data_IF_420633758167
#
_entry.id   IF_420633758167
#
_cell.length_a   1.000
_cell.length_b   1.000
_cell.length_c   1.000
_cell.angle_alpha   90.00
_cell.angle_beta   90.00
_cell.angle_gamma   90.00
#
_symmetry.space_group_name_H-M   'P 1'
#
loop_
_entity.id
_entity.type
_entity.pdbx_description
1 polymer ?
#
# COMPACT_ATOMS: atom_id res chain seq x y z
N UNK A 1 -20.73 -11.24 10.29
CA UNK A 1 -20.67 -9.73 11.60
C UNK A 1 -21.15 -8.87 10.69
N UNK A 2 -22.61 -8.19 11.01
CA UNK A 2 -22.60 -7.24 10.65
C UNK A 2 -21.85 -6.00 10.54
N UNK A 3 -21.93 -4.60 10.15
CA UNK A 3 -21.20 -3.69 9.89
C UNK A 3 -21.22 -2.84 11.31
N UNK A 4 -22.21 -2.78 12.25
CA UNK A 4 -22.18 -2.73 13.30
C UNK A 4 -21.56 -3.33 14.77
N UNK A 5 -21.53 -4.62 14.29
CA UNK A 5 -20.40 -5.31 14.68
C UNK A 5 -18.96 -5.26 14.69
N UNK A 6 -18.59 -4.97 13.33
CA UNK A 6 -17.30 -4.54 13.16
C UNK A 6 -16.59 -3.01 13.41
N UNK A 7 -17.81 -2.29 13.55
CA UNK A 7 -17.37 -1.08 14.18
C UNK A 7 -17.24 -1.48 15.53
N UNK A 8 -17.73 -2.12 16.41
CA UNK A 8 -18.28 -2.26 17.35
C UNK A 8 -16.56 -3.23 18.09
N UNK A 9 -16.03 -4.07 16.82
CA UNK A 9 -14.73 -4.92 17.40
C UNK A 9 -13.65 -3.54 18.02
N UNK A 10 -14.06 -2.67 17.35
CA UNK A 10 -12.69 -1.52 17.49
C UNK A 10 -13.10 -0.75 19.23
N UNK A 11 -14.25 -0.67 19.73
CA UNK A 11 -14.53 -0.48 20.84
C UNK A 11 -13.49 -0.99 22.06
N UNK A 12 -13.02 0.04 22.51
CA UNK A 12 -12.04 0.19 23.68
C UNK A 12 -10.69 -0.52 23.81
N UNK A 13 -10.56 -0.90 22.28
CA UNK A 13 -9.50 -1.49 21.83
C UNK A 13 -8.06 -0.61 21.33
N UNK A 14 -6.89 -1.01 21.81
CA UNK A 14 -6.03 -0.19 21.24
C UNK A 14 -5.09 -0.90 19.53
N UNK A 15 -4.39 0.02 18.72
CA UNK A 15 -4.54 -0.28 17.54
C UNK A 15 -3.06 0.34 17.05
N UNK A 16 -1.85 -0.53 16.78
CA UNK A 16 -0.81 -0.09 16.51
C UNK A 16 -1.03 -0.36 14.52
N UNK A 17 -0.60 1.12 13.66
CA UNK A 17 -0.60 1.18 12.68
C UNK A 17 0.56 1.47 12.32
N UNK A 18 1.28 1.07 11.34
CA UNK A 18 2.44 1.05 10.68
C UNK A 18 1.75 2.01 9.10
N UNK A 19 2.87 3.01 8.47
CA UNK A 19 2.34 3.41 7.19
C UNK A 19 0.82 4.22 7.28
N UNK A 20 1.24 4.87 8.52
CA UNK A 20 -0.40 5.88 8.27
C UNK A 20 0.03 6.81 7.19
N UNK A 21 1.18 7.31 7.29
CA UNK A 21 1.79 8.31 6.39
C UNK A 21 1.58 8.12 4.90
N UNK A 22 0.62 6.84 4.69
CA UNK A 22 0.49 6.48 3.35
C UNK A 22 -0.61 6.63 3.31
N UNK A 23 -1.48 6.43 1.90
CA UNK A 23 -2.67 6.65 1.02
C UNK A 23 -3.75 5.14 2.34
N UNK A 24 -3.69 4.27 2.21
CA UNK A 24 -4.30 3.60 2.92
C UNK A 24 -4.80 3.01 4.24
N UNK A 25 -3.37 3.64 5.12
CA UNK A 25 -3.07 3.93 6.47
C UNK A 25 -3.93 5.03 6.63
N UNK A 26 -4.18 6.55 5.89
CA UNK A 26 -5.12 7.56 6.12
C UNK A 26 -6.18 7.18 6.43
N UNK A 27 -7.08 6.49 5.06
CA UNK A 27 -8.48 6.30 5.24
C UNK A 27 -9.10 5.23 6.21
N UNK A 28 -7.91 4.19 6.58
CA UNK A 28 -7.98 3.38 7.40
C UNK A 28 -8.82 4.07 8.82
N UNK A 29 -7.57 5.44 9.25
CA UNK A 29 -7.01 5.86 10.25
C UNK A 29 -8.67 6.57 10.43
N UNK A 30 -9.12 7.32 9.51
CA UNK A 30 -10.24 8.16 9.32
C UNK A 30 -11.35 7.33 9.54
N UNK A 31 -11.08 6.18 8.63
CA UNK A 31 -12.89 5.15 8.90
C UNK A 31 -12.33 4.89 9.94
N UNK A 32 -11.96 4.27 10.83
CA UNK A 32 -12.22 4.00 12.40
C UNK A 32 -12.31 4.89 13.31
N UNK A 33 -11.78 6.20 13.28
CA UNK A 33 -12.35 7.58 14.41
C UNK A 33 -13.82 7.52 13.74
N UNK A 34 -13.94 7.92 12.18
CA UNK A 34 -15.52 8.45 12.23
C UNK A 34 -16.40 7.37 12.65
N UNK A 35 -16.04 6.21 12.21
CA UNK A 35 -17.11 5.05 12.72
C UNK A 35 -17.20 4.77 13.73
N UNK A 36 -16.05 4.77 14.43
CA UNK A 36 -15.62 4.18 16.05
C UNK A 36 -15.16 5.17 16.85
N UNK A 37 -15.95 6.26 17.67
CA UNK A 37 -14.97 7.29 18.12
C UNK A 37 -14.73 6.45 19.60
N UNK A 38 -15.16 5.57 20.02
CA UNK A 38 -14.56 4.68 21.24
C UNK A 38 -13.64 3.49 21.46
N UNK A 39 -12.77 3.87 19.86
CA UNK A 39 -11.81 3.31 20.05
C UNK A 39 -10.93 3.84 21.45
N UNK A 40 -9.83 3.17 21.71
CA UNK A 40 -9.21 3.33 23.28
C UNK A 40 -8.01 4.43 22.48
N UNK A 41 -7.02 3.81 21.53
CA UNK A 41 -5.67 4.47 21.32
C UNK A 41 -5.59 3.76 19.75
N UNK A 42 -5.12 4.66 18.92
CA UNK A 42 -3.83 4.36 18.11
C UNK A 42 -3.04 4.86 17.74
N UNK A 43 -1.79 3.70 17.83
CA UNK A 43 -0.52 4.00 17.92
C UNK A 43 0.42 4.37 16.62
N UNK A 44 0.51 5.47 15.90
CA UNK A 44 1.18 5.49 15.04
C UNK A 44 2.60 5.42 14.58
N UNK A 45 3.24 4.14 13.94
CA UNK A 45 4.45 4.62 13.92
C UNK A 45 4.90 4.96 12.63
N UNK A 46 5.67 6.07 13.13
CA UNK A 46 6.10 7.54 12.02
C UNK A 46 7.93 7.30 11.94
N UNK A 47 8.38 7.35 10.81
CA UNK A 47 9.63 7.47 10.76
C UNK A 47 10.23 9.04 11.22
N UNK A 48 10.98 9.37 11.92
CA UNK A 48 11.23 10.70 12.59
C UNK A 48 12.23 10.31 13.92
N UNK A 49 13.05 11.77 13.76
CA UNK A 49 13.84 11.69 14.84
C UNK A 49 13.38 11.85 16.11
N UNK A 50 12.31 12.15 16.49
CA UNK A 50 12.01 12.32 18.27
C UNK A 50 10.28 12.20 17.96
N UNK A 51 10.20 12.53 19.35
CA UNK A 51 8.43 12.36 19.37
C UNK A 51 7.76 13.62 18.81
N UNK A 52 8.33 14.91 19.24
CA UNK A 52 7.78 16.02 18.69
C UNK A 52 7.39 16.22 16.91
N UNK A 53 9.00 15.82 16.42
CA UNK A 53 8.91 15.52 15.09
C UNK A 53 7.80 14.40 14.49
N UNK A 54 7.32 13.31 15.36
CA UNK A 54 6.65 12.20 14.90
C UNK A 54 5.20 13.22 14.79
N UNK A 55 4.89 14.34 16.14
CA UNK A 55 3.47 14.55 16.35
C UNK A 55 3.34 15.50 15.44
N UNK A 56 4.49 16.31 14.82
CA UNK A 56 4.07 17.36 14.21
C UNK A 56 3.94 16.40 12.24
N UNK A 57 4.61 15.40 12.37
CA UNK A 57 4.73 14.78 11.00
C UNK A 57 2.99 13.69 10.84
N UNK A 58 2.47 13.62 12.12
CA UNK A 58 1.00 12.98 12.21
C UNK A 58 0.21 14.09 11.66
N UNK A 59 0.32 15.43 12.61
CA UNK A 59 -0.53 16.76 11.93
C UNK A 59 -0.58 17.18 10.54
N UNK A 60 0.85 17.37 10.32
CA UNK A 60 1.14 17.84 8.92
C UNK A 60 0.55 16.66 7.57
N UNK A 61 1.23 15.38 7.94
CA UNK A 61 0.98 14.43 6.88
C UNK A 61 -0.23 13.73 7.08
N UNK A 62 -1.17 13.42 8.01
CA UNK A 62 -2.06 12.57 8.28
C UNK A 62 -3.43 13.10 8.71
N UNK A 63 -3.37 13.89 9.96
CA UNK A 63 -4.76 14.27 10.39
C UNK A 63 -5.16 15.70 9.64
N UNK A 64 -4.19 16.64 9.36
CA UNK A 64 -4.09 17.83 8.46
C UNK A 64 -4.63 17.75 7.03
N UNK A 65 -4.81 16.48 6.68
CA UNK A 65 -5.42 16.21 5.12
C UNK A 65 -7.03 16.38 5.47
N UNK A 66 -6.98 16.60 3.78
CA UNK A 66 -8.08 16.88 3.52
C UNK A 66 -9.40 15.78 4.02
N UNK A 67 -8.73 14.35 3.74
CA UNK A 67 -9.55 13.54 4.04
C UNK A 67 -10.76 13.25 5.55
N UNK A 68 -9.95 14.44 6.63
CA UNK A 68 -10.10 14.19 7.90
C UNK A 68 -11.12 15.27 8.03
N UNK A 69 -11.60 15.76 6.86
CA UNK A 69 -12.94 16.78 6.88
C UNK A 69 -13.59 16.90 7.52
N UNK A 70 -14.47 15.97 6.99
CA UNK A 70 -15.65 15.18 8.16
C UNK A 70 -15.86 15.17 9.42
N UNK A 71 -14.40 14.37 9.81
CA UNK A 71 -14.37 14.84 11.40
C UNK A 71 -13.91 16.30 12.08
N UNK A 72 -13.14 16.59 10.93
CA UNK A 72 -12.98 18.35 11.71
C UNK A 72 -14.46 19.25 11.73
N UNK A 73 -15.51 18.84 10.57
CA UNK A 73 -16.11 19.36 10.61
C UNK A 73 -17.56 18.76 11.96
N UNK A 74 -17.45 17.84 12.20
CA UNK A 74 -18.33 16.79 13.64
C UNK A 74 -17.70 17.43 14.46
N UNK A 75 -16.77 17.34 15.23
CA UNK A 75 -15.59 17.71 16.16
C UNK A 75 -15.84 19.40 16.81
N UNK A 76 -15.40 20.45 15.23
CA UNK A 76 -15.44 21.62 15.70
C UNK A 76 -14.27 22.21 16.55
N UNK A 77 -14.35 22.41 17.44
CA UNK A 77 -13.25 22.99 18.44
C UNK A 77 -12.63 22.49 18.91
N UNK A 78 -13.29 20.96 19.46
CA UNK A 78 -12.83 19.91 19.92
C UNK A 78 -12.21 18.85 18.88
N UNK A 79 -11.91 18.96 18.01
CA UNK A 79 -11.32 18.22 16.25
C UNK A 79 -9.80 17.63 17.41
N UNK A 80 -9.12 18.60 17.81
CA UNK A 80 -7.58 18.70 18.04
C UNK A 80 -7.35 18.17 19.17
N UNK A 81 -8.64 17.83 20.38
CA UNK A 81 -8.05 17.39 21.68
C UNK A 81 -8.35 16.07 21.49
N UNK A 82 -10.07 15.77 20.55
CA UNK A 82 -10.07 14.33 20.02
C UNK A 82 -9.21 13.68 19.21
N UNK A 83 -8.14 14.13 18.79
CA UNK A 83 -7.51 13.32 17.84
C UNK A 83 -6.35 13.76 18.92
N UNK A 84 -5.79 14.20 20.00
CA UNK A 84 -4.76 13.81 20.73
C UNK A 84 -5.15 12.96 21.87
N UNK A 85 -6.68 12.65 22.49
CA UNK A 85 -7.08 11.48 22.98
C UNK A 85 -7.01 10.29 21.94
N UNK A 86 -6.96 10.32 20.88
CA UNK A 86 -7.41 9.05 20.34
C UNK A 86 -5.75 8.55 19.89
N UNK A 87 -5.20 9.59 19.21
CA UNK A 87 -3.69 9.49 18.27
C UNK A 87 -2.63 9.40 19.37
N UNK A 88 -2.12 8.27 18.92
CA UNK A 88 -0.44 8.57 19.88
C UNK A 88 0.74 8.18 18.91
N UNK A 89 1.33 8.79 18.25
CA UNK A 89 2.62 8.90 16.99
C UNK A 89 3.84 8.35 18.15
N UNK A 90 4.54 7.57 17.53
CA UNK A 90 5.57 6.61 17.97
C UNK A 90 6.68 6.97 16.91
N UNK A 91 7.61 8.06 17.29
CA UNK A 91 9.04 7.95 16.25
C UNK A 91 9.95 6.62 16.27
N UNK A 92 9.33 5.88 15.24
CA UNK A 92 9.94 4.73 15.02
C UNK A 92 10.38 4.26 13.86
N UNK A 93 10.57 3.44 12.84
CA UNK A 93 10.84 2.66 11.82
C UNK A 93 11.27 1.32 11.76
N UNK A 94 10.49 0.81 11.01
CA UNK A 94 10.28 -0.55 11.11
C UNK A 94 11.04 -1.66 10.37
N UNK A 95 12.48 -0.78 9.65
CA UNK A 95 13.95 -1.18 9.52
C UNK A 95 14.43 -1.56 10.69
N UNK A 96 14.60 -1.30 12.16
CA UNK A 96 15.21 -1.21 13.63
C UNK A 96 14.30 -2.44 14.26
N UNK A 97 15.35 -3.09 14.63
CA UNK A 97 14.77 -4.15 16.22
C UNK A 97 13.96 -2.94 16.67
N UNK A 98 13.09 -3.70 17.23
CA UNK A 98 11.60 -3.42 18.11
C UNK A 98 11.45 -1.45 18.01
N UNK A 99 11.59 -1.33 16.57
CA UNK A 99 10.82 -0.21 15.63
C UNK A 99 11.93 1.12 16.18
N UNK A 100 13.36 0.53 17.00
CA UNK A 100 14.67 1.83 17.35
C UNK A 100 13.66 2.95 18.91
N UNK A 101 12.32 1.81 18.82
CA UNK A 101 11.72 2.45 20.20
C UNK A 101 12.60 2.39 21.59
N UNK A 102 12.55 3.37 22.51
CA UNK A 102 13.03 2.59 23.69
C UNK A 102 12.59 1.89 24.69
N UNK A 103 12.81 1.08 25.59
CA UNK A 103 12.64 -0.26 25.84
C UNK A 103 11.44 0.19 26.94
N UNK A 104 11.36 1.78 27.71
CA UNK A 104 10.01 1.60 28.39
C UNK A 104 8.24 1.81 27.44
N UNK A 105 8.62 2.31 26.12
CA UNK A 105 7.87 3.18 25.27
C UNK A 105 7.55 1.53 24.62
N UNK A 106 8.33 0.55 24.23
CA UNK A 106 8.09 -0.44 23.89
C UNK A 106 7.19 -1.71 24.86
N UNK A 107 7.50 -1.70 26.19
CA UNK A 107 6.85 -2.54 27.35
C UNK A 107 5.61 -2.22 27.27
N UNK A 108 5.45 -0.74 26.98
CA UNK A 108 4.01 -0.09 27.31
C UNK A 108 3.09 -0.29 26.02
N UNK A 109 3.15 -0.09 24.79
CA UNK A 109 2.96 -0.58 23.50
C UNK A 109 2.31 -2.07 23.57
N UNK A 110 3.51 -2.75 23.83
CA UNK A 110 3.38 -4.28 23.71
C UNK A 110 2.36 -4.71 24.69
N UNK A 111 2.35 -4.11 25.89
CA UNK A 111 1.21 -4.77 26.69
C UNK A 111 -0.26 -4.24 26.10
N UNK A 112 -0.62 -3.42 25.99
CA UNK A 112 -1.80 -3.08 25.36
C UNK A 112 -2.39 -2.98 24.10
N UNK A 113 -1.55 -2.93 23.06
CA UNK A 113 -1.88 -3.30 21.70
C UNK A 113 -2.92 -5.01 21.38
N UNK A 114 -4.29 -4.71 20.71
CA UNK A 114 -5.23 -5.39 20.69
C UNK A 114 -5.01 -6.04 19.37
N UNK A 115 -4.41 -4.81 18.32
CA UNK A 115 -4.69 -5.09 16.55
C UNK A 115 -3.60 -4.68 16.21
N UNK A 116 -2.65 -5.33 15.29
CA UNK A 116 -2.09 -4.62 14.72
C UNK A 116 -1.96 -4.45 12.99
N UNK A 117 -1.77 -3.45 12.48
CA UNK A 117 -2.01 -2.93 10.91
C UNK A 117 -0.71 -2.58 10.45
N UNK A 118 0.01 -3.53 9.80
CA UNK A 118 1.02 -3.50 8.89
C UNK A 118 1.16 -2.87 7.52
N UNK A 119 0.75 -1.30 7.47
CA UNK A 119 0.79 -1.40 5.87
C UNK A 119 1.97 -0.25 5.52
N UNK A 120 3.19 -0.28 6.22
CA UNK A 120 4.33 0.32 6.27
C UNK A 120 5.05 -0.50 4.90
N UNK A 121 5.60 0.00 3.35
CA UNK A 121 6.18 -0.98 2.32
C UNK A 121 6.67 0.36 1.80
N UNK A 122 7.63 0.15 1.01
CA UNK A 122 7.97 1.07 -0.14
C UNK A 122 7.35 0.51 -1.29
N UNK A 123 6.87 1.42 -1.62
CA UNK A 123 5.69 0.68 -3.02
C UNK A 123 6.15 1.57 -4.72
N UNK A 124 7.23 1.96 -4.38
CA UNK A 124 8.45 2.48 -5.52
C UNK A 124 8.61 1.09 -6.49
N UNK A 125 8.40 1.18 -7.63
CA UNK A 125 8.74 -0.48 -8.13
C UNK A 125 10.15 0.05 -8.74
N UNK A 126 11.00 1.35 -8.71
CA UNK A 126 11.93 1.38 -8.91
C UNK A 126 13.02 1.98 -7.80
N UNK A 127 13.11 1.64 -6.95
CA UNK A 127 13.71 1.94 -5.77
C UNK A 127 14.93 0.78 -5.52
N UNK A 128 15.60 1.34 -4.61
CA UNK A 128 17.25 0.75 -4.24
C UNK A 128 16.44 -0.87 -3.70
N UNK A 129 17.41 -1.60 -3.90
CA UNK A 129 16.80 -3.12 -3.09
C UNK A 129 17.35 -2.99 -1.68
N UNK A 130 17.85 -2.43 -1.25
CA UNK A 130 18.29 -2.10 0.31
C UNK A 130 17.24 -1.85 0.78
N UNK A 131 17.13 -0.65 1.10
CA UNK A 131 15.52 0.19 0.83
C UNK A 131 14.31 -0.64 1.10
N UNK A 132 14.26 -1.66 -0.29
CA UNK A 132 13.16 -2.01 -0.25
C UNK A 132 13.32 -3.46 0.72
N UNK A 133 14.61 -4.33 0.73
CA UNK A 133 14.70 -5.35 1.86
C UNK A 133 14.40 -5.07 2.91
N UNK A 134 14.93 -3.98 3.60
CA UNK A 134 15.10 -3.24 4.83
C UNK A 134 13.79 -3.17 5.26
N UNK A 135 13.00 -2.76 4.51
CA UNK A 135 11.31 -2.34 4.63
C UNK A 135 10.46 -3.24 4.09
N UNK A 136 9.96 -3.72 3.23
CA UNK A 136 9.23 -4.48 2.94
C UNK A 136 9.70 -6.17 4.14
N UNK A 137 10.71 -6.70 4.07
CA UNK A 137 11.41 -8.11 4.12
C UNK A 137 11.54 -7.85 5.70
N UNK A 138 12.83 -7.16 5.90
CA UNK A 138 13.06 -6.98 7.54
C UNK A 138 11.71 -6.29 8.35
N UNK A 139 11.66 -5.27 7.93
CA UNK A 139 10.45 -4.64 8.51
C UNK A 139 9.29 -5.63 8.38
N UNK A 140 8.94 -6.60 7.94
CA UNK A 140 7.84 -7.81 8.13
C UNK A 140 8.38 -8.56 9.17
N UNK A 141 9.53 -8.81 9.41
CA UNK A 141 10.65 -9.66 10.64
C UNK A 141 10.38 -8.85 12.15
N UNK A 142 10.57 -7.48 11.88
CA UNK A 142 10.04 -6.67 12.75
C UNK A 142 9.28 -6.83 13.39
N UNK A 143 8.01 -6.58 12.65
CA UNK A 143 6.74 -6.64 13.10
C UNK A 143 6.40 -7.55 13.81
N UNK A 144 6.63 -8.79 12.87
CA UNK A 144 6.47 -10.18 13.69
C UNK A 144 6.98 -10.03 15.10
N UNK A 145 7.82 -9.91 15.47
CA UNK A 145 8.81 -10.07 16.69
C UNK A 145 8.15 -9.45 17.57
N UNK A 146 7.95 -7.63 17.23
CA UNK A 146 7.10 -7.17 18.12
C UNK A 146 5.75 -7.74 18.41
N UNK A 147 5.04 -8.28 17.59
CA UNK A 147 3.46 -9.00 17.50
C UNK A 147 3.48 -10.39 18.46
N UNK A 148 5.03 -10.63 18.64
CA UNK A 148 5.17 -12.05 19.63
C UNK A 148 5.18 -11.32 21.03
N UNK A 149 5.93 -10.42 21.09
CA UNK A 149 5.61 -9.40 22.50
C UNK A 149 4.44 -9.38 23.22
N UNK A 150 3.42 -8.94 22.23
CA UNK A 150 1.85 -8.60 22.58
C UNK A 150 1.15 -9.84 22.89
N UNK A 151 0.97 -9.73 24.62
CA UNK A 151 0.17 -10.86 24.90
C UNK A 151 -1.08 -10.46 25.05
N UNK A 152 -1.99 -9.43 24.60
CA UNK A 152 -3.20 -9.00 24.20
C UNK A 152 -3.75 -9.09 22.75
N UNK A 153 -2.58 -9.16 21.86
CA UNK A 153 -2.85 -9.55 20.50
C UNK A 153 -3.61 -10.52 20.43
N UNK A 154 -4.94 -10.07 19.40
CA UNK A 154 -6.20 -10.33 18.87
C UNK A 154 -5.68 -11.16 17.23
N UNK A 155 -5.21 -10.21 16.47
CA UNK A 155 -4.88 -9.87 15.21
C UNK A 155 -3.83 -9.05 14.70
N UNK A 156 -2.86 -9.58 13.95
CA UNK A 156 -1.82 -9.23 12.84
C UNK A 156 -2.05 -8.96 11.91
N UNK A 157 -2.20 -8.03 11.10
CA UNK A 157 -3.09 -8.07 9.42
C UNK A 157 -1.88 -7.27 8.66
N UNK A 158 -1.37 -8.00 7.86
CA UNK A 158 -0.51 -7.50 7.15
C UNK A 158 -1.11 -7.48 5.85
N UNK A 159 -0.45 -6.12 5.40
CA UNK A 159 -0.96 -5.50 3.95
C UNK A 159 0.14 -5.77 2.93
N UNK A 160 0.22 -6.73 2.00
CA UNK A 160 0.70 -7.95 0.94
C UNK A 160 0.03 -7.00 -0.25
N UNK A 161 0.41 -7.36 -1.63
CA UNK A 161 -0.38 -7.29 -3.12
C UNK A 161 -0.62 -8.45 -3.44
N UNK A 162 -1.81 -8.29 -4.35
CA UNK A 162 -1.63 -9.97 -4.96
C UNK A 162 -1.11 -9.69 -6.21
N UNK A 163 -0.11 -8.83 -6.62
CA UNK A 163 0.78 -9.32 -7.46
C UNK A 163 2.08 -9.90 -7.10
N UNK A 164 2.22 -10.41 -5.92
CA UNK A 164 3.03 -11.41 -5.30
C UNK A 164 3.15 -12.41 -6.04
N UNK A 165 2.23 -12.86 -6.79
CA UNK A 165 2.50 -13.99 -8.05
C UNK A 165 2.75 -14.11 -9.25
N UNK A 166 3.15 -12.81 -9.07
CA UNK A 166 4.31 -12.69 -10.63
C UNK A 166 3.13 -12.44 -11.38
N UNK A 167 3.66 -13.01 -12.68
CA UNK A 167 3.35 -12.93 -14.40
C UNK A 167 2.49 -14.33 -14.28
N UNK A 168 1.80 -14.75 -13.26
CA UNK A 168 1.13 -16.42 -13.80
C UNK A 168 0.06 -16.08 -14.12
N UNK A 169 -0.29 -16.69 -15.12
CA UNK A 169 -1.62 -16.53 -16.13
C UNK A 169 -2.64 -17.95 -15.70
N UNK A 170 -3.81 -17.28 -15.40
CA UNK A 170 -5.20 -19.22 -15.25
C UNK A 170 -5.62 -18.12 -13.42
N UNK A 171 -6.17 -18.98 -13.11
CA UNK A 171 -6.88 -18.95 -11.32
C UNK A 171 -5.37 -18.99 -10.50
N UNK A 172 -5.55 -17.78 -9.80
CA UNK A 172 -4.19 -18.00 -8.75
C UNK A 172 -4.99 -18.16 -7.38
N UNK A 173 -4.57 -19.12 -6.46
CA UNK A 173 -5.61 -19.53 -5.26
C UNK A 173 -5.09 -18.43 -4.07
N UNK A 174 -5.84 -18.59 -3.52
CA UNK A 174 -4.86 -17.66 -2.18
C UNK A 174 -4.41 -18.26 -1.03
N UNK A 175 -3.30 -19.06 -1.71
CA UNK A 175 -2.12 -19.76 -1.04
C UNK A 175 -1.16 -18.97 -0.07
N UNK A 176 -0.31 -19.55 0.88
CA UNK A 176 0.56 -18.98 1.76
C UNK A 176 1.77 -18.81 0.98
N UNK A 177 2.74 -18.13 0.99
CA UNK A 177 3.97 -18.05 0.45
C UNK A 177 4.79 -19.51 1.29
N UNK A 178 5.53 -20.57 1.01
CA UNK A 178 6.46 -21.50 1.30
C UNK A 178 7.85 -20.78 1.70
N UNK A 179 8.59 -20.65 2.57
CA UNK A 179 10.10 -20.46 2.79
C UNK A 179 10.74 -21.12 1.85
N UNK A 180 11.56 -19.82 1.01
CA UNK A 180 12.80 -19.97 -0.15
C UNK A 180 11.88 -20.82 -1.50
N UNK A 181 10.37 -20.84 -1.36
CA UNK A 181 9.94 -21.11 -2.78
C UNK A 181 10.12 -19.65 -3.87
N UNK A 182 9.92 -19.70 -5.06
CA UNK A 182 10.04 -18.57 -6.23
C UNK A 182 9.18 -19.15 -7.38
N UNK A 183 8.92 -18.06 -8.11
CA UNK A 183 8.33 -18.81 -9.26
C UNK A 183 8.45 -18.85 -10.57
N UNK A 184 10.08 -19.08 -10.82
CA UNK A 184 11.17 -19.71 -11.79
C UNK A 184 11.30 -20.77 -11.45
N UNK A 185 10.53 -21.66 -12.19
CA UNK A 185 11.00 -23.45 -11.78
C UNK A 185 12.57 -23.43 -11.39
N UNK A 186 13.01 -24.61 -10.89
CA UNK A 186 14.08 -24.99 -10.42
C UNK A 186 15.00 -24.05 -9.65
N UNK A 187 14.25 -23.08 -9.18
CA UNK A 187 15.28 -21.70 -8.46
C UNK A 187 14.69 -21.89 -7.03
N UNK A 188 15.70 -21.83 -5.97
CA UNK A 188 15.18 -21.58 -4.40
C UNK A 188 15.68 -20.69 -4.04
N UNK A 189 14.53 -19.59 -3.03
CA UNK A 189 15.43 -18.50 -2.82
C UNK A 189 15.79 -18.56 -1.28
N UNK A 190 17.20 -18.12 -0.81
CA UNK A 190 17.37 -17.72 0.35
C UNK A 190 17.69 -16.06 0.72
N UNK A 191 16.44 -15.83 1.40
CA UNK A 191 16.53 -14.90 2.06
C UNK A 191 17.96 -14.08 2.86
N UNK A 192 18.49 -15.08 3.43
CA UNK A 192 20.00 -14.60 4.08
C UNK A 192 21.02 -14.41 3.15
N UNK A 193 21.07 -15.50 2.30
CA UNK A 193 22.13 -14.83 1.05
C UNK A 193 21.68 -13.37 0.10
N UNK A 194 20.53 -13.43 0.10
CA UNK A 194 20.16 -12.08 -0.54
C UNK A 194 20.91 -11.17 0.31
N UNK A 195 20.34 -11.07 1.71
CA UNK A 195 20.60 -9.71 2.86
C UNK A 195 22.69 -9.94 2.53
N UNK A 196 22.99 -11.05 2.32
CA UNK A 196 24.63 -10.96 2.67
C UNK A 196 24.87 -10.46 1.25
N UNK A 197 24.41 -10.41 0.19
CA UNK A 197 24.58 -9.59 -1.16
C UNK A 197 24.57 -7.74 -1.21
N UNK A 198 23.14 -7.92 -0.64
CA UNK A 198 23.00 -6.36 -0.51
C UNK A 198 24.25 -6.19 0.37
N UNK A 199 24.67 -6.34 1.34
CA UNK A 199 25.49 -5.99 2.07
C UNK A 199 27.60 -6.15 1.74
N UNK A 200 27.08 -7.01 0.80
CA UNK A 200 28.66 -6.76 0.17
C UNK A 200 28.86 -6.35 -1.24
N UNK A 201 27.13 -5.78 -1.70
CA UNK A 201 27.42 -5.20 -2.95
C UNK A 201 27.50 -3.70 -2.30
N UNK A 202 26.76 -2.87 -1.09
CA UNK A 202 27.44 -1.81 -0.56
C UNK A 202 28.66 -1.68 0.17
N UNK A 203 29.26 -2.59 0.60
CA UNK A 203 30.90 -2.64 1.10
C UNK A 203 31.74 -2.43 0.01
N UNK A 204 31.72 -3.20 -1.70
CA UNK A 204 32.00 -2.87 -2.79
C UNK A 204 31.55 -1.42 -3.67
N UNK A 205 30.92 -1.57 -3.33
CA UNK A 205 30.35 0.28 -3.49
C UNK A 205 31.22 1.33 -2.94
N UNK A 206 31.17 1.66 -1.72
CA UNK A 206 32.30 2.50 -0.64
C UNK A 206 33.35 1.69 -0.74
N UNK A 207 34.35 0.88 -1.07
CA UNK A 207 35.62 0.66 -1.07
C UNK A 207 35.98 1.22 -1.96
N UNK A 208 35.03 0.95 -3.47
CA UNK A 208 35.78 1.67 -5.23
C UNK A 208 34.98 3.58 -5.15
N UNK A 209 34.94 3.81 -3.74
CA UNK A 209 34.77 5.01 -3.57
C UNK A 209 33.16 5.72 -4.82
N UNK A 210 32.41 4.75 -4.79
CA UNK A 210 30.85 5.40 -5.58
C UNK A 210 30.38 6.42 -5.24
N UNK A 211 30.14 7.11 -6.19
CA UNK A 211 29.24 8.76 -5.89
C UNK A 211 27.81 8.00 -5.48
N UNK A 212 27.25 8.49 -4.66
CA UNK A 212 25.32 8.23 -4.48
C UNK A 212 24.71 7.98 -5.62
N UNK A 213 25.03 8.54 -6.87
CA UNK A 213 23.95 8.55 -8.40
C UNK A 213 24.25 7.04 -8.55
N UNK A 214 25.88 6.77 -8.59
CA UNK A 214 26.28 5.35 -8.93
C UNK A 214 25.46 4.01 -8.04
N UNK A 215 25.81 4.77 -6.59
CA UNK A 215 25.20 3.74 -5.54
C UNK A 215 23.83 3.46 -6.07
N UNK A 216 23.29 4.46 -5.81
CA UNK A 216 21.42 4.34 -6.34
C UNK A 216 21.14 3.67 -7.43
N UNK A 217 21.61 3.81 -8.87
CA UNK A 217 22.05 3.35 -9.87
C UNK A 217 21.98 1.42 -9.74
N UNK A 218 23.05 0.94 -9.41
CA UNK A 218 23.46 0.06 -8.63
C UNK A 218 22.45 -0.85 -8.10
N UNK A 219 22.11 -0.48 -6.93
CA UNK A 219 20.90 -1.20 -6.08
C UNK A 219 20.11 -1.02 -6.77
N UNK A 220 19.28 -0.19 -7.85
CA UNK A 220 18.02 -0.40 -8.33
C UNK A 220 18.19 -1.38 -9.43
N UNK A 221 19.13 -1.54 -10.25
CA UNK A 221 19.40 -2.16 -11.49
C UNK A 221 19.69 -4.31 -10.59
N UNK A 222 20.67 -3.85 -9.08
CA UNK A 222 20.66 -5.37 -8.29
C UNK A 222 19.28 -5.72 -8.20
N UNK A 223 18.46 -4.88 -7.53
CA UNK A 223 16.88 -5.69 -7.20
C UNK A 223 16.23 -6.00 -8.16
N UNK A 224 16.35 -4.82 -9.24
CA UNK A 224 15.79 -5.55 -10.60
C UNK A 224 16.31 -7.39 -11.47
N UNK A 225 17.50 -7.23 -10.80
CA UNK A 225 18.35 -8.38 -11.47
C UNK A 225 17.52 -9.75 -10.92
N UNK A 226 17.75 -9.62 -9.19
CA UNK A 226 17.49 -10.41 -8.34
C UNK A 226 15.74 -10.92 -8.53
N UNK A 227 14.56 -9.99 -8.92
CA UNK A 227 13.65 -9.91 -8.84
C UNK A 227 13.39 -11.11 -10.42
N UNK A 228 13.65 -10.97 -11.39
CA UNK A 228 13.63 -11.58 -12.83
C UNK A 228 13.74 -12.98 -12.16
N UNK A 229 15.34 -13.02 -11.92
CA UNK A 229 16.02 -14.19 -11.31
C UNK A 229 15.20 -15.39 -10.78
N UNK A 230 14.50 -14.85 -10.00
CA UNK A 230 13.49 -15.94 -9.28
C UNK A 230 12.11 -16.17 -9.25
N UNK A 231 11.91 -15.43 -11.00
CA UNK A 231 10.40 -14.96 -11.57
C UNK A 231 9.14 -13.71 -11.42
N UNK A 232 9.84 -12.71 -10.48
CA UNK A 232 9.09 -11.53 -10.33
C UNK A 232 9.64 -10.62 -11.04
N UNK A 233 8.54 -9.57 -11.50
CA UNK A 233 8.52 -8.67 -12.49
C UNK A 233 9.99 -7.33 -11.95
N UNK A 234 9.15 -7.25 -10.66
CA UNK A 234 10.45 -6.07 -9.97
C UNK A 234 10.64 -6.70 -8.73
N UNK A 235 11.38 -5.50 -8.11
CA UNK A 235 11.95 -5.46 -6.99
C UNK A 235 10.89 -5.55 -5.61
N UNK A 236 10.31 -4.65 -6.03
CA UNK A 236 8.95 -4.19 -4.95
C UNK A 236 8.25 -5.95 -4.99
N UNK A 237 7.29 -5.87 -5.57
CA UNK A 237 6.77 -7.27 -5.51
C UNK A 237 7.71 -8.64 -5.27
N UNK A 238 8.43 -8.81 -5.45
CA UNK A 238 9.82 -9.74 -4.91
C UNK A 238 9.79 -9.35 -3.05
N UNK A 239 10.06 -7.87 -2.89
CA UNK A 239 10.47 -7.82 -1.45
C UNK A 239 9.38 -8.03 -0.58
N UNK A 240 8.38 -8.11 -1.44
CA UNK A 240 6.76 -8.35 -0.51
C UNK A 240 7.05 -9.74 -0.92
N UNK A 241 7.07 -10.36 -1.31
CA UNK A 241 7.07 -12.22 -1.57
C UNK A 241 8.00 -12.63 -0.32
N UNK A 242 8.93 -11.99 0.02
CA UNK A 242 10.11 -12.60 1.03
C UNK A 242 9.39 -12.34 2.29
N UNK A 243 8.89 -11.05 2.11
CA UNK A 243 8.02 -9.98 3.35
C UNK A 243 7.11 -11.44 4.06
N UNK A 244 6.07 -12.06 3.46
CA UNK A 244 5.27 -13.10 3.56
C UNK A 244 6.09 -14.32 3.73
N UNK A 245 6.94 -14.76 3.06
CA UNK A 245 7.53 -15.65 3.68
C UNK A 245 8.48 -15.60 5.08
N UNK A 246 8.80 -14.60 5.24
CA UNK A 246 9.59 -14.78 6.70
C UNK A 246 7.86 -14.10 7.57
N UNK A 247 7.25 -13.28 7.56
CA UNK A 247 5.80 -13.71 7.98
C UNK A 247 5.54 -14.82 8.69
N UNK A 248 5.11 -15.61 7.79
CA UNK A 248 4.49 -16.76 7.47
C UNK A 248 5.10 -18.47 8.01
N UNK A 249 6.75 -17.80 8.20
CA UNK A 249 7.30 -18.78 8.48
C UNK A 249 7.79 -18.61 10.29
N UNK A 250 7.82 -16.90 10.68
CA UNK A 250 7.90 -16.79 11.81
C UNK A 250 7.10 -16.46 12.71
N UNK A 251 5.73 -16.39 11.93
CA UNK A 251 4.31 -15.89 13.07
C UNK A 251 3.94 -17.01 14.28
N UNK A 252 5.00 -18.05 14.13
CA UNK A 252 4.16 -19.07 15.20
C UNK A 252 2.41 -19.07 15.62
N UNK A 253 2.29 -19.11 16.93
CA UNK A 253 0.52 -19.26 17.09
C UNK A 253 0.56 -17.85 16.82
N UNK A 254 0.80 -17.03 15.82
CA UNK A 254 -0.08 -15.45 15.97
C UNK A 254 -0.92 -15.72 15.09
N UNK A 255 -2.17 -14.67 15.33
CA UNK A 255 -3.40 -14.92 14.51
C UNK A 255 -3.24 -13.63 13.12
N UNK A 256 -2.56 -14.02 12.65
CA UNK A 256 -1.90 -13.43 11.05
C UNK A 256 -2.99 -13.59 9.69
N UNK A 257 -3.47 -12.51 9.59
CA UNK A 257 -3.92 -12.03 8.08
C UNK A 257 -3.34 -11.45 7.17
N UNK A 258 -3.15 -12.00 6.34
CA UNK A 258 -2.19 -11.19 4.94
C UNK A 258 -3.20 -10.63 3.96
N UNK A 259 -3.81 -9.65 3.77
CA UNK A 259 -4.44 -8.90 2.57
C UNK A 259 -3.37 -9.04 1.40
N UNK A 260 -3.56 -8.96 0.05
CA UNK A 260 -2.97 -8.74 -1.21
C UNK A 260 -4.09 -7.90 -1.97
N UNK A 261 -4.22 -6.59 -1.64
CA UNK A 261 -4.69 -5.60 -2.29
C UNK A 261 -4.39 -5.17 -4.03
N UNK A 262 -4.85 -5.52 -4.87
CA UNK A 262 -4.59 -5.35 -5.90
C UNK A 262 -4.14 -3.63 -6.24
N UNK A 263 -5.14 -3.02 -7.51
CA UNK A 263 -4.23 -1.52 -7.90
C UNK A 263 -5.49 -0.79 -6.35
N UNK A 264 -4.85 -0.38 -5.63
CA UNK A 264 -6.08 1.03 -4.95
C UNK A 264 -5.95 2.03 -5.80
N UNK A 265 -7.30 2.84 -5.63
CA UNK A 265 -7.61 4.14 -6.65
C UNK A 265 -8.47 5.05 -5.87
N UNK A 266 -8.83 5.91 -6.10
CA UNK A 266 -9.52 6.98 -5.51
C UNK A 266 -10.88 6.26 -4.54
N UNK A 267 -11.47 7.29 -3.69
CA UNK A 267 -12.74 6.46 -2.62
C UNK A 267 -14.03 6.92 -3.63
N UNK A 268 -14.76 5.50 -3.43
CA UNK A 268 -15.79 5.55 -4.31
C UNK A 268 -16.77 7.09 -3.34
N UNK A 269 -17.05 6.65 -2.38
CA UNK A 269 -18.08 7.10 -2.00
C UNK A 269 -17.75 8.20 -0.38
N UNK A 270 -16.84 7.47 0.47
CA UNK A 270 -16.96 7.88 1.73
C UNK A 270 -15.58 8.24 2.45
N UNK A 271 -15.08 9.01 3.02
CA UNK A 271 -15.57 9.87 3.26
C UNK A 271 -15.88 11.55 2.61
N UNK A 272 -15.17 11.46 1.48
CA UNK A 272 -14.40 12.31 0.26
C UNK A 272 -14.47 11.43 -1.20
N UNK A 273 -15.29 11.66 -1.92
CA UNK A 273 -16.07 10.62 -3.24
C UNK A 273 -14.22 11.82 -3.92
N UNK A 274 -13.81 10.30 -4.73
CA UNK A 274 -12.90 11.01 -5.39
C UNK A 274 -11.63 11.45 -5.00
N UNK A 275 -11.48 11.05 -3.28
CA UNK A 275 -10.03 11.74 -2.53
C UNK A 275 -8.78 10.26 -2.73
N UNK A 276 -7.85 11.21 -3.71
CA UNK A 276 -6.67 10.01 -3.32
C UNK A 276 -5.60 10.99 -2.90
N UNK A 277 -4.51 10.46 -2.31
CA UNK A 277 -3.47 10.77 -2.01
C UNK A 277 -2.18 11.27 -3.39
N UNK A 278 -2.11 12.19 -3.75
CA UNK A 278 -1.22 12.58 -4.86
C UNK A 278 -1.85 11.70 -5.55
N UNK A 279 -0.70 11.87 -7.19
CA UNK A 279 -0.96 11.27 -8.44
C UNK A 279 -0.07 10.04 -8.25
N UNK A 280 -0.45 8.84 -8.27
CA UNK A 280 0.69 8.20 -8.26
C UNK A 280 -0.21 6.65 -9.50
N UNK A 281 0.78 5.19 -9.74
CA UNK A 281 0.39 4.53 -10.02
C UNK A 281 -0.26 4.92 -11.60
N UNK A 282 -1.27 4.08 -12.01
CA UNK A 282 -2.17 4.67 -13.42
C UNK A 282 -2.86 6.25 -13.20
N UNK A 283 -2.59 6.54 -12.40
CA UNK A 283 -3.30 8.17 -11.76
C UNK A 283 -1.86 9.15 -12.89
N UNK A 284 -1.07 8.63 -12.84
CA UNK A 284 0.10 9.62 -13.83
C UNK A 284 0.02 9.29 -15.16
N UNK A 285 -0.61 8.48 -15.42
CA UNK A 285 -1.08 8.15 -17.03
C UNK A 285 -2.64 8.56 -17.23
N UNK A 286 -3.05 8.52 -16.32
CA UNK A 286 -4.69 9.79 -16.74
C UNK A 286 -4.54 11.09 -16.22
N UNK A 287 -3.73 11.31 -15.29
CA UNK A 287 -3.24 12.96 -15.45
C UNK A 287 -2.50 13.40 -16.64
N UNK A 288 -1.55 12.49 -17.14
CA UNK A 288 -0.88 12.32 -18.18
C UNK A 288 -1.59 12.58 -18.99
N UNK A 289 -2.75 12.33 -19.56
CA UNK A 289 -3.98 12.21 -20.47
C UNK A 289 -4.60 13.52 -20.72
N UNK A 290 -4.88 13.84 -19.18
CA UNK A 290 -5.76 15.07 -18.99
C UNK A 290 -5.15 16.53 -19.14
N UNK A 291 -4.16 16.24 -19.19
CA UNK A 291 -3.23 17.36 -19.21
C UNK A 291 -2.44 17.30 -20.93
N UNK A 292 -3.09 16.47 -21.77
CA UNK A 292 -2.41 16.14 -23.28
C UNK A 292 -1.30 16.23 -23.20
N UNK A 293 -0.05 15.75 -22.13
CA UNK A 293 1.25 15.11 -21.96
C UNK A 293 1.50 13.52 -22.71
N UNK A 294 0.31 13.32 -22.39
CA UNK A 294 0.06 11.83 -22.84
C UNK A 294 -0.68 11.83 -24.48
N UNK A 295 -0.83 11.13 -25.16
CA UNK A 295 -1.27 11.73 -26.62
C UNK A 295 -2.24 10.10 -27.03
N UNK A 296 -1.77 9.00 -26.42
CA UNK A 296 -2.51 7.81 -26.69
C UNK A 296 -1.92 6.79 -25.30
N UNK A 297 -2.35 5.62 -24.89
CA UNK A 297 -1.80 4.83 -23.85
C UNK A 297 -2.58 3.17 -24.72
N UNK A 298 -1.60 2.53 -25.00
CA UNK A 298 -1.69 0.96 -25.50
C UNK A 298 -2.09 -0.07 -24.93
N UNK A 299 -3.67 -0.16 -24.73
CA UNK A 299 -4.61 -1.11 -24.21
C UNK A 299 -5.08 -2.20 -24.69
N UNK A 300 -5.06 -3.57 -24.47
CA UNK A 300 -5.50 -4.68 -25.15
C UNK A 300 -6.54 -4.88 -24.61
N UNK A 301 -7.83 -4.43 -25.63
CA UNK A 301 -9.44 -4.71 -25.14
C UNK A 301 -10.05 -6.09 -24.57
N UNK A 302 -8.86 -6.85 -25.27
CA UNK A 302 -9.74 -8.02 -24.30
C UNK A 302 -8.67 -9.04 -22.99
N UNK A 303 -7.80 -7.86 -22.82
CA UNK A 303 -7.46 -8.33 -21.48
C UNK A 303 -8.11 -7.43 -20.39
N UNK A 304 -7.93 -8.23 -19.09
CA UNK A 304 -8.81 -8.24 -18.11
C UNK A 304 -8.01 -6.93 -17.03
N UNK A 305 -7.95 -6.03 -17.11
CA UNK A 305 -7.07 -4.86 -16.45
C UNK A 305 -7.87 -4.97 -15.07
N UNK A 306 -7.35 -5.22 -13.96
CA UNK A 306 -7.46 -5.14 -12.64
C UNK A 306 -7.98 -3.60 -12.09
N UNK A 307 -8.65 -2.69 -13.01
CA UNK A 307 -8.97 -1.24 -12.61
C UNK A 307 -9.89 -1.28 -14.23
N UNK A 308 -11.25 -1.54 -14.08
CA UNK A 308 -12.25 -1.96 -14.99
C UNK A 308 -11.83 -0.52 -16.00
N UNK A 309 -11.35 -0.41 -17.28
CA UNK A 309 -11.64 0.25 -17.95
C UNK A 309 -11.91 -0.28 -19.34
N UNK A 310 -13.11 -0.76 -19.61
CA UNK A 310 -13.59 -0.88 -21.10
C UNK A 310 -13.79 1.11 -21.60
N UNK A 311 -13.70 0.80 -22.55
CA UNK A 311 -13.59 1.93 -23.57
C UNK A 311 -12.26 3.45 -23.80
N UNK A 312 -11.15 2.72 -23.97
CA UNK A 312 -10.38 3.72 -24.40
C UNK A 312 -9.92 4.18 -25.61
N UNK A 313 -10.49 2.82 -26.50
CA UNK A 313 -9.77 2.25 -28.13
C UNK A 313 -10.82 3.19 -28.78
N UNK A 314 -11.75 3.87 -28.68
CA UNK A 314 -12.99 4.58 -29.96
C UNK A 314 -12.50 6.14 -30.27
N UNK A 315 -11.62 6.31 -29.89
CA UNK A 315 -11.29 8.11 -30.26
C UNK A 315 -9.76 8.31 -31.13
N UNK A 316 -10.18 8.61 -32.27
CA UNK A 316 -9.38 9.42 -33.48
C UNK A 316 -8.15 8.23 -33.80
N UNK A 317 -8.31 7.87 -35.16
CA UNK A 317 -8.22 7.63 -36.29
C UNK A 317 -6.82 8.34 -36.65
N UNK A 318 -5.70 7.36 -36.64
CA UNK A 318 -4.25 7.69 -36.99
C UNK A 318 -4.07 8.99 -37.79
N UNK A 319 -3.06 9.63 -36.62
CA UNK A 319 -2.65 10.77 -38.10
C UNK A 319 -1.05 10.89 -37.11
N UNK A 320 -0.11 10.34 -38.16
CA UNK A 320 1.39 9.85 -38.21
C UNK A 320 2.40 11.30 -37.30
N UNK A 321 3.64 10.66 -37.54
CA UNK A 321 5.06 11.42 -37.49
C UNK A 321 5.58 12.92 -37.54
N UNK A 322 6.06 13.38 -36.79
CA UNK A 322 6.48 14.81 -37.33
C UNK A 322 7.06 15.59 -35.84
N UNK A 323 7.41 14.93 -34.78
CA UNK A 323 7.97 15.79 -33.98
C UNK A 323 9.37 14.83 -32.68
N UNK A 324 10.14 13.98 -33.86
CA UNK A 324 10.92 13.35 -33.33
C UNK A 324 12.04 13.45 -32.01
N UNK A 325 12.91 14.53 -32.01
CA UNK A 325 13.70 15.16 -31.26
C UNK A 325 12.65 15.76 -29.60
N UNK A 326 11.60 16.13 -29.33
CA UNK A 326 10.82 16.55 -28.12
C UNK A 326 9.89 15.49 -27.85
N UNK A 327 9.41 14.82 -28.59
CA UNK A 327 9.36 13.15 -28.34
C UNK A 327 9.56 12.19 -27.70
N UNK A 328 11.26 12.52 -28.21
CA UNK A 328 12.13 11.09 -27.67
C UNK A 328 12.20 11.28 -26.16
N UNK A 329 12.06 12.38 -25.38
CA UNK A 329 11.91 12.29 -24.05
C UNK A 329 10.51 11.94 -23.41
N UNK A 330 9.82 12.59 -24.25
CA UNK A 330 8.17 11.76 -23.34
C UNK A 330 7.89 10.31 -23.40
N UNK A 331 8.63 10.00 -24.72
CA UNK A 331 8.30 8.40 -25.33
C UNK A 331 8.96 7.62 -24.52
N UNK A 332 10.17 8.11 -23.95
CA UNK A 332 11.26 7.25 -23.43
C UNK A 332 10.33 7.51 -21.49
N UNK A 333 9.85 8.14 -21.66
CA UNK A 333 8.84 8.14 -19.72
C UNK A 333 8.09 7.51 -20.69
N UNK A 334 6.98 7.43 -21.39
CA UNK A 334 5.46 6.58 -22.01
C UNK A 334 6.18 5.17 -22.07
N UNK A 335 6.97 4.77 -23.03
CA UNK A 335 7.53 3.37 -22.57
C UNK A 335 8.07 2.57 -21.16
N UNK A 336 8.74 3.70 -20.62
CA UNK A 336 9.40 3.42 -19.27
C UNK A 336 8.15 2.87 -18.31
N UNK A 337 7.22 3.98 -18.90
CA UNK A 337 5.57 3.70 -17.73
C UNK A 337 4.87 2.53 -18.12
N UNK A 338 5.30 1.92 -19.59
CA UNK A 338 4.46 0.96 -20.49
C UNK A 338 5.26 -0.22 -19.43
N UNK A 339 6.38 -0.69 -19.54
CA UNK A 339 6.93 -1.65 -19.38
C UNK A 339 7.06 -1.40 -17.60
N UNK A 340 6.90 -0.60 -16.87
CA UNK A 340 6.75 -0.60 -15.24
C UNK A 340 5.72 -1.30 -14.98
N UNK A 341 3.82 -0.66 -15.30
CA UNK A 341 2.74 -1.01 -15.55
C UNK A 341 2.41 -2.75 -16.56
N UNK A 342 2.83 -2.91 -17.59
CA UNK A 342 2.53 -4.14 -18.40
C UNK A 342 2.15 -5.10 -17.69
N UNK A 343 3.41 -5.72 -16.43
CA UNK A 343 2.81 -7.12 -15.55
C UNK A 343 1.53 -6.98 -15.15
N UNK A 344 0.97 -5.59 -14.26
CA UNK A 344 -0.13 -5.53 -14.02
C UNK A 344 -1.05 -4.73 -14.77
N UNK A 345 -0.98 -4.25 -15.78
CA UNK A 345 -2.39 -3.94 -16.72
C UNK A 345 -2.63 -4.94 -17.71
N UNK A 346 -1.72 -5.68 -18.06
CA UNK A 346 -2.06 -6.84 -18.87
C UNK A 346 -1.94 -8.11 -18.20
N UNK A 347 -2.02 -7.90 -16.99
CA UNK A 347 -2.30 -8.98 -16.08
C UNK A 347 -3.23 -10.36 -16.88
N UNK A 348 -2.67 -11.64 -16.93
CA UNK A 348 -4.21 -12.53 -17.25
C UNK A 348 -4.37 -13.51 -16.25
N UNK A 349 -3.80 -13.47 -15.23
CA UNK A 349 -4.36 -13.86 -13.98
C UNK A 349 -6.13 -13.34 -13.65
N UNK A 350 -6.41 -14.35 -13.08
CA UNK A 350 -6.94 -14.04 -11.86
C UNK A 350 -7.52 -14.98 -10.58
N UNK A 351 -7.82 -13.58 -9.49
CA UNK A 351 -7.58 -13.87 -8.28
C UNK A 351 -8.77 -14.25 -7.89
N UNK A 352 -8.36 -15.60 -6.93
CA UNK A 352 -9.21 -16.20 -6.14
C UNK A 352 -10.28 -15.89 -5.01
N UNK A 353 -11.18 -15.59 -5.39
CA UNK A 353 -11.56 -14.60 -4.03
C UNK A 353 -12.46 -15.15 -2.62
N UNK A 354 -12.65 -16.46 -3.00
CA UNK A 354 -13.32 -17.61 -2.49
C UNK A 354 -13.33 -17.11 -0.71
N UNK A 355 -12.40 -16.77 0.22
CA UNK A 355 -12.12 -16.61 1.02
C UNK A 355 -13.08 -15.07 1.77
N UNK A 356 -12.45 -13.40 0.64
CA UNK A 356 -13.27 -12.55 0.59
C UNK A 356 -14.61 -12.64 0.59
N UNK A 357 -15.52 -13.48 -0.52
CA UNK A 357 -16.93 -13.59 -0.88
C UNK A 357 -17.50 -14.57 0.55
N UNK A 358 -16.41 -15.31 1.07
CA UNK A 358 -16.94 -16.04 2.71
C UNK A 358 -17.18 -14.96 3.65
N UNK A 359 -16.19 -13.97 3.66
CA UNK A 359 -16.53 -13.28 4.73
C UNK A 359 -17.47 -12.12 4.21
N UNK A 360 -17.96 -11.72 2.99
CA UNK A 360 -18.59 -10.58 2.72
C UNK A 360 -19.77 -10.97 2.90
N UNK A 361 -20.38 -12.68 2.26
CA UNK A 361 -21.86 -13.41 2.82
C UNK A 361 -21.95 -13.47 4.21
N UNK A 362 -20.81 -13.88 5.22
CA UNK A 362 -21.10 -13.92 6.69
C UNK A 362 -21.38 -12.53 7.32
N UNK A 363 -21.19 -11.38 6.36
CA UNK A 363 -21.13 -9.95 6.93
C UNK A 363 -22.83 -9.97 6.27
N UNK A 364 -23.21 -9.67 5.43
CA UNK A 364 -24.64 -9.74 4.58
C UNK A 364 -25.58 -10.64 5.64
N UNK A 365 -25.35 -11.81 6.21
CA UNK A 365 -26.56 -12.89 7.15
C UNK A 365 -26.49 -11.99 8.14
N UNK A 366 -25.53 -11.00 8.71
CA UNK A 366 -26.04 -10.67 10.42
C UNK A 366 -26.55 -9.49 9.86
N UNK A 367 -27.28 -8.43 8.87
CA UNK A 367 -27.30 -7.23 9.16
C UNK A 367 -28.98 -7.22 9.20
N UNK A 368 -29.33 -6.54 10.33
CA UNK A 368 -30.69 -6.03 10.08
C UNK A 368 -31.32 -4.90 9.69
N UNK A 369 -30.49 -5.04 7.85
CA UNK A 369 -31.41 -3.69 7.57
C UNK A 369 -30.52 -2.41 6.86
N UNK A 370 -29.71 -2.27 8.01
CA UNK A 370 -29.38 -0.54 8.01
C UNK A 370 -28.06 -0.34 6.76
N UNK A 371 -28.29 0.62 6.70
CA UNK A 371 -26.58 1.24 5.89
C UNK A 371 -25.51 0.14 5.92
N UNK A 372 -24.84 -0.26 4.64
CA UNK A 372 -23.58 -0.93 4.53
C UNK A 372 -22.45 -0.41 4.99
N UNK A 373 -22.38 -0.09 5.74
CA UNK A 373 -21.03 0.98 6.01
C UNK A 373 -19.41 -0.06 5.40
N UNK A 374 -19.71 -1.04 4.99
CA UNK A 374 -18.56 -1.81 4.71
C UNK A 374 -18.89 -2.71 3.17
N UNK A 375 -19.43 -2.13 2.06
CA UNK A 375 -20.16 -2.99 1.20
C UNK A 375 -18.57 -2.72 0.24
N UNK A 376 -17.94 -3.92 0.12
CA UNK A 376 -16.64 -4.61 -1.02
C UNK A 376 -17.74 -5.10 -2.15
N UNK A 377 -18.25 -5.41 -2.29
CA UNK A 377 -19.01 -5.79 -3.62
C UNK A 377 -18.68 -5.35 -5.15
N UNK A 378 -17.09 -5.29 -6.24
CA UNK A 378 -16.95 -4.74 -6.84
C UNK A 378 -18.17 -4.61 -7.76
N UNK A 379 -19.23 -5.77 -8.23
CA UNK A 379 -20.06 -5.96 -8.92
C UNK A 379 -21.28 -5.52 -8.92
N UNK A 380 -21.00 -4.32 -7.53
CA UNK A 380 -22.50 -2.95 -7.09
C UNK A 380 -21.79 -1.92 -7.32
N UNK A 381 -20.29 -2.12 -8.41
CA UNK A 381 -19.93 -0.48 -8.69
C UNK A 381 -20.35 -0.71 -9.81
N UNK A 382 -21.13 0.94 -10.20
CA UNK A 382 -21.25 1.15 -11.45
C UNK A 382 -19.85 1.84 -12.34
N UNK A 383 -19.30 1.10 -12.99
CA UNK A 383 -17.82 1.41 -13.10
C UNK A 383 -17.55 2.97 -13.82
N UNK A 384 -18.60 2.53 -15.22
CA UNK A 384 -18.64 4.13 -15.95
C UNK A 384 -19.08 5.15 -15.04
N UNK A 385 -20.18 5.59 -14.06
CA UNK A 385 -20.02 6.12 -13.24
C UNK A 385 -19.48 7.05 -11.94
N UNK A 386 -18.87 5.85 -11.68
CA UNK A 386 -17.47 5.89 -10.82
C UNK A 386 -16.19 6.16 -11.60
N UNK A 387 -16.09 6.23 -12.69
CA UNK A 387 -14.93 6.67 -13.35
C UNK A 387 -14.97 8.28 -14.02
N UNK A 388 -16.28 8.45 -14.63
CA UNK A 388 -16.82 9.90 -15.56
C UNK A 388 -16.74 10.34 -14.20
N UNK A 389 -17.71 10.08 -13.66
CA UNK A 389 -18.35 11.44 -12.13
C UNK A 389 -17.70 11.38 -11.08
N UNK A 390 -16.68 10.49 -10.53
CA UNK A 390 -16.09 10.40 -9.45
C UNK A 390 -14.93 10.44 -9.82
N UNK A 391 -14.19 9.40 -9.99
CA UNK A 391 -12.34 9.76 -9.61
C UNK A 391 -11.71 10.58 -11.13
N UNK A 392 -11.95 10.50 -12.05
CA UNK A 392 -11.58 11.85 -13.53
C UNK A 392 -11.69 13.29 -12.54
N UNK A 393 -13.04 13.35 -11.96
CA UNK A 393 -13.40 14.86 -11.59
C UNK A 393 -12.30 14.79 -10.22
N UNK A 394 -12.21 13.93 -9.01
CA UNK A 394 -11.39 13.92 -8.00
C UNK A 394 -9.80 14.64 -8.68
N UNK A 395 -9.42 14.53 -10.09
CA UNK A 395 -8.44 14.96 -10.30
C UNK A 395 -8.16 16.81 -10.12
N UNK A 396 -9.36 16.90 -10.58
CA UNK A 396 -9.67 18.67 -10.64
C UNK A 396 -10.03 18.78 -9.36
N UNK A 397 -10.39 17.86 -8.04
CA UNK A 397 -10.51 18.85 -6.81
C UNK A 397 -8.99 18.47 -6.01
N UNK A 398 -8.57 17.63 -6.32
CA UNK A 398 -6.86 17.58 -5.88
C UNK A 398 -6.06 18.61 -5.88
N UNK A 399 -6.23 18.89 -7.75
CA UNK A 399 -5.33 19.83 -7.83
C UNK A 399 -5.77 21.19 -8.02
N UNK A 400 -6.91 21.71 -7.44
CA UNK A 400 -7.60 22.86 -7.11
C UNK A 400 -7.14 23.20 -5.41
N UNK A 401 -6.85 22.08 -4.85
CA UNK A 401 -6.76 21.99 -3.11
C UNK A 401 -5.04 22.28 -3.11
N UNK A 402 -4.75 21.68 -3.62
CA UNK A 402 -3.16 21.62 -3.74
C UNK A 402 -2.50 23.27 -4.37
N UNK A 403 -3.50 23.80 -4.73
CA UNK A 403 -3.07 25.12 -4.92
C UNK A 403 -3.20 26.31 -3.47
N UNK A 404 -4.21 26.00 -2.96
CA UNK A 404 -4.70 26.41 -1.25
C UNK A 404 -3.65 26.18 -0.38
N UNK A 405 -2.66 25.04 -0.65
CA UNK A 405 -1.81 24.87 0.94
C UNK A 405 -0.42 25.20 0.43
N UNK A 406 0.29 25.54 -0.77
CA UNK A 406 1.04 26.38 -0.75
C UNK A 406 0.99 27.78 -0.93
#
# INVERSE_FOLDING_TARGET
MDAAQVAAYFRGKNVLITGATGFLGKVLLEKILRIQPDVRKLFLLVRATDDESARRRVQTEVTGREIFQVLREKHGKGFEDFIEEKVCPLAGDVMYEDFGLDTAKLKEVSKDVDIIVNGAATTNFYERYDVSFDTNVLGAKQICAFANKCTKLKMLLHVSTAYVSGEQEGLILEKPFMMGGTLREGTHLDIESELNLIKHTQIELKANCATDKAERKTMKELGLKRARHFGWPNTYVFTKAMGEMLLGHLRGDLPVVIIRPSIITSLLKEPLPGWMEGVRTIDSVFLGYAKQALKFFLVDPNTIMDVILHLVNVGLCGVFSGRYNELSGKYRLAMHLIKLYAPYTLFKGRFDDMNLERLRKAMEQNSDGGEYYFDFDPKKIDWDDYFYMVHFPGYGLNAALNKRCT
#
